data_IF_408655188345
#
_entry.id   IF_408655188345
#
_cell.length_a   1.000
_cell.length_b   1.000
_cell.length_c   1.000
_cell.angle_alpha   90.00
_cell.angle_beta   90.00
_cell.angle_gamma   90.00
#
_symmetry.space_group_name_H-M   'P 1'
#
loop_
_entity.id
_entity.type
_entity.pdbx_description
1 polymer ?
#
# COMPACT_ATOMS: atom_id res chain seq x y z
N UNK A 1 -42.31 4.12 30.51
CA UNK A 1 -43.49 4.65 29.96
C UNK A 1 -42.80 6.47 28.97
N UNK A 2 -41.96 6.42 28.42
CA UNK A 2 -42.80 6.66 26.91
C UNK A 2 -42.74 7.96 27.02
N UNK A 3 -42.37 9.29 26.21
CA UNK A 3 -42.18 9.31 24.41
C UNK A 3 -41.32 10.46 24.64
N UNK A 4 -40.43 10.13 23.44
CA UNK A 4 -39.37 11.35 22.24
C UNK A 4 -40.15 12.31 22.20
N UNK A 5 -39.57 13.64 21.86
CA UNK A 5 -39.53 14.65 20.91
C UNK A 5 -39.14 16.35 22.01
N UNK A 6 -37.91 16.29 21.38
CA UNK A 6 -37.31 17.65 21.02
C UNK A 6 -36.35 17.36 19.84
N UNK A 7 -36.52 17.13 18.34
CA UNK A 7 -35.41 17.83 17.75
C UNK A 7 -36.06 19.04 17.21
N UNK A 8 -35.54 19.54 16.20
CA UNK A 8 -36.44 20.92 15.47
C UNK A 8 -35.93 22.67 16.37
N UNK A 9 -34.61 22.30 16.69
CA UNK A 9 -33.89 23.75 16.42
C UNK A 9 -33.70 24.48 15.22
N UNK A 10 -34.73 24.64 13.95
CA UNK A 10 -34.82 25.93 13.33
C UNK A 10 -32.68 26.01 12.64
N UNK A 11 -33.07 25.42 11.32
CA UNK A 11 -32.05 25.97 10.50
C UNK A 11 -31.96 26.97 9.41
N UNK A 12 -30.77 28.10 9.96
CA UNK A 12 -30.66 28.66 9.41
C UNK A 12 -29.23 29.42 9.35
N UNK A 13 -27.91 28.64 8.46
CA UNK A 13 -27.16 28.93 8.33
C UNK A 13 -26.61 28.81 6.77
N UNK A 14 -27.26 30.09 5.86
CA UNK A 14 -26.95 30.03 4.47
C UNK A 14 -25.40 29.72 4.11
N UNK A 15 -25.39 28.73 3.81
CA UNK A 15 -24.12 28.61 3.07
C UNK A 15 -24.21 29.17 1.65
N UNK A 16 -23.66 30.45 1.10
CA UNK A 16 -23.74 30.92 -0.24
C UNK A 16 -22.08 29.66 -1.25
N UNK A 17 -22.58 28.43 -1.08
CA UNK A 17 -21.42 27.70 -1.70
C UNK A 17 -22.09 26.95 -3.08
N UNK A 18 -23.06 27.05 -3.89
CA UNK A 18 -23.42 26.05 -4.60
C UNK A 18 -23.78 27.03 -6.54
N UNK A 19 -23.01 27.99 -6.64
CA UNK A 19 -23.07 28.40 -7.94
C UNK A 19 -21.10 28.30 -8.17
N UNK A 20 -20.74 27.47 -7.50
CA UNK A 20 -19.65 27.30 -8.32
C UNK A 20 -19.31 25.87 -8.50
N UNK A 21 -20.34 25.12 -7.71
CA UNK A 21 -20.12 23.42 -8.45
C UNK A 21 -20.27 23.37 -9.66
N UNK A 22 -21.04 24.07 -10.54
CA UNK A 22 -21.68 24.47 -11.75
C UNK A 22 -20.65 24.53 -12.81
N UNK A 23 -19.86 25.22 -12.63
CA UNK A 23 -18.48 25.19 -13.49
C UNK A 23 -18.13 23.94 -13.76
N UNK A 24 -17.59 22.97 -11.97
CA UNK A 24 -16.56 22.31 -12.03
C UNK A 24 -16.96 20.84 -13.47
N UNK A 25 -18.08 20.42 -14.02
CA UNK A 25 -18.53 19.37 -14.10
C UNK A 25 -18.13 20.01 -15.82
N UNK A 26 -18.08 21.01 -15.92
CA UNK A 26 -17.86 21.25 -17.85
C UNK A 26 -15.89 21.22 -17.93
N UNK A 27 -15.52 21.19 -16.91
CA UNK A 27 -14.03 20.99 -16.85
C UNK A 27 -13.34 19.33 -16.37
N UNK A 28 -14.45 18.46 -16.09
CA UNK A 28 -13.78 17.19 -16.61
C UNK A 28 -13.81 16.70 -17.95
N UNK A 29 -12.44 16.82 -18.46
CA UNK A 29 -12.61 16.39 -19.96
C UNK A 29 -12.40 15.01 -20.04
N UNK A 30 -13.56 14.13 -21.04
CA UNK A 30 -13.48 12.82 -20.59
C UNK A 30 -12.43 12.65 -20.72
N UNK A 31 -11.94 11.75 -19.57
CA UNK A 31 -10.85 10.59 -19.64
C UNK A 31 -10.57 9.74 -21.13
N UNK A 32 -9.96 9.64 -21.80
CA UNK A 32 -9.39 9.21 -22.80
C UNK A 32 -10.03 7.49 -22.10
N UNK A 33 -10.99 6.95 -22.86
CA UNK A 33 -10.69 5.64 -22.56
C UNK A 33 -9.94 4.70 -22.10
N UNK A 34 -9.81 4.38 -21.02
CA UNK A 34 -8.48 3.65 -20.16
C UNK A 34 -8.43 2.27 -21.42
N UNK A 35 -7.39 2.22 -22.32
CA UNK A 35 -7.44 1.26 -23.04
C UNK A 35 -7.42 -0.20 -22.12
N UNK A 36 -8.37 -1.05 -22.17
CA UNK A 36 -8.24 -2.09 -21.02
C UNK A 36 -7.27 -2.81 -21.71
N UNK A 37 -5.81 -3.11 -21.35
CA UNK A 37 -5.59 -3.70 -21.94
C UNK A 37 -5.74 -4.78 -21.09
N UNK A 38 -5.86 -6.26 -21.88
CA UNK A 38 -6.35 -7.37 -21.14
C UNK A 38 -5.30 -7.94 -20.64
N UNK A 39 -5.28 -8.05 -19.46
CA UNK A 39 -3.97 -8.43 -18.57
C UNK A 39 -3.73 -10.02 -18.45
N UNK A 40 -3.43 -10.94 -19.76
CA UNK A 40 -3.17 -12.11 -20.03
C UNK A 40 -2.91 -12.72 -18.93
N UNK A 41 -3.18 -14.29 -18.67
CA UNK A 41 -3.71 -15.10 -17.81
C UNK A 41 -2.24 -15.81 -17.34
N UNK A 42 -1.47 -15.72 -18.65
CA UNK A 42 0.29 -15.76 -18.27
C UNK A 42 0.84 -14.81 -17.98
N UNK A 43 0.48 -13.56 -17.57
CA UNK A 43 1.24 -12.39 -17.25
C UNK A 43 0.82 -12.11 -15.44
N UNK A 44 -0.41 -12.80 -15.11
CA UNK A 44 -0.88 -13.17 -13.87
C UNK A 44 -0.03 -13.78 -12.87
N UNK A 45 0.46 -15.38 -13.81
CA UNK A 45 1.21 -16.57 -13.16
C UNK A 45 2.45 -16.05 -13.06
N UNK A 46 3.11 -15.47 -14.05
CA UNK A 46 4.23 -14.79 -13.97
C UNK A 46 4.92 -13.64 -12.77
N UNK A 47 3.61 -12.53 -12.27
CA UNK A 47 3.34 -11.90 -11.18
C UNK A 47 3.27 -12.30 -9.80
N UNK A 48 2.72 -13.56 -9.49
CA UNK A 48 2.21 -14.37 -8.84
C UNK A 48 3.32 -15.01 -8.52
N UNK A 49 4.31 -16.06 -9.64
CA UNK A 49 5.50 -16.33 -8.96
C UNK A 49 6.46 -16.06 -8.77
N UNK A 50 6.73 -14.29 -8.95
CA UNK A 50 8.04 -13.63 -8.58
C UNK A 50 7.65 -13.12 -7.22
N UNK A 51 6.40 -12.58 -7.15
CA UNK A 51 5.99 -12.40 -5.71
C UNK A 51 5.81 -13.55 -5.06
N UNK A 52 5.60 -14.65 -4.63
CA UNK A 52 5.83 -16.10 -4.34
C UNK A 52 7.65 -16.22 -4.30
N UNK A 53 8.33 -16.13 -5.26
CA UNK A 53 9.68 -16.28 -4.61
C UNK A 53 10.31 -14.87 -3.71
N UNK A 54 9.61 -13.62 -4.09
CA UNK A 54 10.28 -12.56 -3.16
C UNK A 54 9.75 -13.12 -1.42
N UNK A 55 8.81 -13.42 -1.42
CA UNK A 55 8.11 -14.13 -0.36
C UNK A 55 9.09 -15.32 0.14
N UNK A 56 9.34 -16.12 -0.29
CA UNK A 56 9.89 -17.14 0.06
C UNK A 56 11.25 -16.59 0.95
N UNK A 57 11.69 -16.14 -0.11
CA UNK A 57 13.06 -15.13 0.03
C UNK A 57 13.10 -14.52 1.51
N UNK A 58 11.90 -14.12 1.60
CA UNK A 58 12.15 -12.81 2.83
C UNK A 58 11.62 -13.63 3.98
N UNK A 59 11.07 -14.94 3.90
CA UNK A 59 10.91 -16.19 5.05
C UNK A 59 11.87 -16.44 5.54
N UNK A 60 13.04 -16.95 4.19
CA UNK A 60 14.18 -17.48 4.53
C UNK A 60 15.11 -16.31 4.97
N UNK A 61 15.19 -15.34 5.26
CA UNK A 61 15.98 -14.14 5.86
C UNK A 61 15.13 -13.77 7.32
N UNK A 62 14.33 -14.13 7.22
CA UNK A 62 12.96 -13.03 8.97
C UNK A 62 13.35 -14.42 9.65
N UNK A 63 12.96 -15.67 9.27
CA UNK A 63 12.32 -16.76 10.30
C UNK A 63 14.17 -17.33 11.40
N UNK A 64 15.40 -17.54 10.20
CA UNK A 64 16.27 -17.87 11.30
C UNK A 64 16.92 -16.30 12.01
N UNK A 65 17.01 -15.44 11.14
CA UNK A 65 17.08 -14.14 11.86
C UNK A 65 16.17 -14.06 13.72
N UNK A 66 14.92 -14.18 13.31
CA UNK A 66 14.14 -14.07 14.33
C UNK A 66 14.58 -14.67 15.66
N UNK A 67 14.96 -16.58 15.25
CA UNK A 67 15.04 -17.15 15.87
C UNK A 67 16.36 -16.47 16.75
N UNK A 68 17.39 -16.23 15.38
CA UNK A 68 18.85 -15.86 16.46
C UNK A 68 18.81 -14.32 17.43
N UNK A 69 17.91 -13.54 17.02
CA UNK A 69 17.52 -12.34 18.04
C UNK A 69 16.93 -12.49 18.99
N UNK A 70 16.08 -13.60 19.22
CA UNK A 70 15.54 -14.30 20.69
C UNK A 70 16.45 -15.30 21.64
N UNK A 71 17.30 -15.49 20.76
CA UNK A 71 18.65 -16.28 21.31
C UNK A 71 19.87 -15.37 21.44
N UNK A 72 19.85 -14.63 20.80
CA UNK A 72 21.38 -13.84 21.32
C UNK A 72 21.58 -12.38 21.60
N UNK A 73 19.92 -11.68 21.52
CA UNK A 73 19.86 -10.35 21.98
C UNK A 73 19.27 -9.83 22.87
N UNK A 74 19.33 -8.97 23.79
CA UNK A 74 18.44 -8.83 24.81
C UNK A 74 17.15 -7.57 23.95
N UNK A 75 16.38 -7.95 24.55
CA UNK A 75 14.71 -7.45 24.20
C UNK A 75 14.88 -5.99 23.80
N UNK A 76 15.95 -5.48 24.21
CA UNK A 76 16.05 -3.92 23.52
C UNK A 76 16.90 -3.61 22.34
N UNK A 77 17.28 -4.02 22.69
CA UNK A 77 18.23 -4.22 21.14
C UNK A 77 17.77 -4.94 19.60
N UNK A 78 16.66 -6.07 20.00
CA UNK A 78 16.19 -6.39 19.20
C UNK A 78 15.37 -5.75 18.05
N UNK A 79 15.35 -4.89 18.34
CA UNK A 79 14.44 -3.94 17.51
C UNK A 79 15.41 -2.99 16.57
N UNK A 80 16.77 -2.94 17.54
CA UNK A 80 17.97 -2.51 16.54
C UNK A 80 18.48 -2.86 15.30
N UNK A 81 18.83 -4.44 15.65
CA UNK A 81 19.17 -5.72 14.82
C UNK A 81 18.78 -6.08 13.79
N UNK A 82 16.69 -5.86 13.64
CA UNK A 82 16.21 -6.50 12.89
C UNK A 82 15.80 -4.55 12.31
N UNK A 83 15.88 -3.68 12.31
CA UNK A 83 16.25 -2.68 11.45
C UNK A 83 17.45 -2.60 10.80
N UNK A 84 18.89 -3.08 11.24
CA UNK A 84 19.68 -3.47 10.55
C UNK A 84 19.30 -4.07 9.33
N UNK A 85 18.75 -5.70 9.76
CA UNK A 85 18.29 -6.55 8.12
C UNK A 85 17.27 -5.94 7.49
N UNK A 86 16.58 -4.93 7.94
CA UNK A 86 15.61 -4.08 6.88
C UNK A 86 16.64 -3.13 6.09
N UNK A 87 17.05 -2.67 7.03
CA UNK A 87 18.36 -1.85 5.65
C UNK A 87 19.30 -2.72 4.39
N UNK A 88 19.42 -3.77 5.03
CA UNK A 88 20.37 -4.84 4.51
C UNK A 88 19.21 -5.27 3.26
N UNK A 89 17.63 -5.81 3.44
CA UNK A 89 16.98 -6.19 2.88
C UNK A 89 16.53 -5.38 1.44
N UNK A 90 16.21 -3.65 2.20
CA UNK A 90 15.99 -2.84 1.33
C UNK A 90 16.82 -2.79 0.41
N UNK A 91 18.23 -3.05 0.09
CA UNK A 91 19.38 -3.05 -0.62
C UNK A 91 19.30 -3.90 -1.53
N UNK A 92 19.13 -5.00 -0.70
CA UNK A 92 18.78 -6.17 -1.72
C UNK A 92 17.57 -6.19 -2.60
N UNK A 93 16.39 -5.59 -2.17
CA UNK A 93 15.13 -5.80 -2.84
C UNK A 93 15.48 -4.51 -3.80
N UNK A 94 16.09 -3.72 -3.86
CA UNK A 94 16.78 -2.18 -5.01
C UNK A 94 17.65 -2.90 -5.74
N UNK A 95 19.03 -3.70 -5.78
CA UNK A 95 19.63 -4.54 -6.48
C UNK A 95 19.05 -5.22 -7.74
N UNK A 96 17.87 -5.79 -6.71
CA UNK A 96 17.60 -7.47 -7.64
C UNK A 96 16.56 -6.68 -8.80
N UNK A 97 15.66 -5.51 -8.27
CA UNK A 97 14.99 -4.44 -8.94
C UNK A 97 15.35 -4.00 -10.17
N UNK A 98 17.15 -3.43 -9.88
CA UNK A 98 17.74 -2.73 -11.09
C UNK A 98 18.43 -3.86 -12.15
N UNK A 99 18.70 -5.33 -11.42
CA UNK A 99 19.62 -6.37 -12.40
C UNK A 99 18.55 -6.71 -13.75
N UNK A 100 16.87 -6.72 -13.15
CA UNK A 100 15.95 -6.79 -14.24
C UNK A 100 15.61 -5.81 -15.37
N UNK A 101 15.96 -4.68 -14.73
CA UNK A 101 16.42 -3.41 -16.14
C UNK A 101 17.29 -3.53 -17.21
N UNK A 102 18.28 -4.27 -17.02
CA UNK A 102 20.07 -4.21 -17.32
C UNK A 102 20.09 -5.51 -18.04
N UNK A 103 19.24 -6.08 -18.13
CA UNK A 103 19.49 -7.30 -18.93
C UNK A 103 18.18 -7.42 -20.33
N UNK A 104 17.69 -6.36 -20.98
CA UNK A 104 16.85 -5.83 -21.84
C UNK A 104 18.19 -5.51 -22.64
#
# INVERSE_FOLDING_TARGET
MSLLVTLEGKPSLVVPKLKQVKRISTLSKPFPDTVYVPFTDEEHLQLLQEWFSSLIANWQLWIPFQFLNFYFVPQKLQVLAANFVALAWNVILSYKAHKKVIAE
#
